data_IF_843643739672
#
_entry.id   IF_843643739672
#
_cell.length_a   1.000
_cell.length_b   1.000
_cell.length_c   1.000
_cell.angle_alpha   90.00
_cell.angle_beta   90.00
_cell.angle_gamma   90.00
#
_symmetry.space_group_name_H-M   'P 1'
#
loop_
_entity.id
_entity.type
_entity.pdbx_description
1 polymer ?
#
# COMPACT_ATOMS: atom_id res chain seq x y z
N UNK A 1 -23.27 -20.10 -44.21
CA UNK A 1 -24.59 -19.61 -43.10
C UNK A 1 -24.19 -19.01 -42.08
N UNK A 2 -24.58 -17.49 -41.25
CA UNK A 2 -23.96 -16.91 -40.25
C UNK A 2 -24.89 -18.19 -39.36
N UNK A 3 -23.68 -18.13 -38.14
CA UNK A 3 -24.34 -19.59 -36.97
C UNK A 3 -24.77 -19.13 -36.04
N UNK A 4 -25.30 -18.00 -36.21
CA UNK A 4 -26.34 -17.13 -35.15
C UNK A 4 -27.15 -16.21 -35.34
N UNK A 5 -28.56 -16.67 -35.03
CA UNK A 5 -29.24 -15.38 -35.61
C UNK A 5 -29.32 -14.36 -35.02
N UNK A 6 -30.01 -12.92 -35.47
CA UNK A 6 -29.69 -11.66 -34.94
C UNK A 6 -30.08 -11.44 -33.70
N UNK A 7 -31.26 -12.80 -32.68
CA UNK A 7 -31.30 -12.51 -31.47
C UNK A 7 -29.77 -12.69 -30.30
N UNK A 8 -29.92 -14.08 -31.25
CA UNK A 8 -28.34 -14.59 -30.38
C UNK A 8 -26.98 -13.15 -30.41
N UNK A 9 -27.23 -12.94 -31.48
CA UNK A 9 -26.11 -11.26 -31.57
C UNK A 9 -26.05 -10.40 -31.14
N UNK A 10 -27.47 -9.87 -30.35
CA UNK A 10 -27.94 -9.24 -29.34
C UNK A 10 -28.07 -9.40 -27.66
N UNK A 11 -28.24 -10.41 -27.51
CA UNK A 11 -27.62 -10.90 -26.34
C UNK A 11 -26.32 -11.31 -25.82
N UNK A 12 -25.03 -11.63 -27.01
CA UNK A 12 -23.93 -11.91 -26.98
C UNK A 12 -22.95 -10.18 -26.64
N UNK A 13 -23.84 -9.60 -27.73
CA UNK A 13 -23.46 -8.13 -27.60
C UNK A 13 -23.92 -7.36 -25.60
N UNK A 14 -25.02 -7.56 -25.73
CA UNK A 14 -25.58 -7.48 -24.34
C UNK A 14 -24.31 -7.24 -22.89
N UNK A 15 -24.07 -9.02 -23.16
CA UNK A 15 -23.45 -9.66 -22.12
C UNK A 15 -21.97 -8.50 -22.64
N UNK A 16 -21.51 -8.48 -23.18
CA UNK A 16 -20.33 -8.48 -23.53
C UNK A 16 -20.35 -6.66 -23.02
N UNK A 17 -21.45 -6.30 -23.32
CA UNK A 17 -21.42 -4.42 -22.67
C UNK A 17 -21.25 -4.68 -21.44
N UNK A 18 -22.16 -5.85 -20.69
CA UNK A 18 -22.59 -5.23 -18.97
C UNK A 18 -21.05 -6.12 -18.41
N UNK A 19 -20.16 -6.88 -19.15
CA UNK A 19 -19.14 -7.65 -18.83
C UNK A 19 -17.75 -6.46 -18.47
N UNK A 20 -17.78 -5.57 -19.31
CA UNK A 20 -17.51 -4.57 -19.81
C UNK A 20 -17.52 -3.21 -19.37
N UNK A 21 -18.44 -3.15 -18.16
CA UNK A 21 -18.28 -2.11 -17.53
C UNK A 21 -18.04 -2.44 -15.95
N UNK A 22 -17.48 -1.33 -15.50
CA UNK A 22 -16.38 -1.62 -14.01
C UNK A 22 -17.71 -1.57 -13.25
N UNK A 23 -17.39 -2.42 -12.55
CA UNK A 23 -18.28 -2.62 -10.86
C UNK A 23 -18.77 -1.59 -10.30
N UNK A 24 -19.58 -0.94 -9.93
CA UNK A 24 -20.05 0.36 -8.66
C UNK A 24 -18.98 -0.11 -7.34
N UNK A 25 -18.57 -1.29 -7.06
CA UNK A 25 -17.79 -1.32 -5.76
C UNK A 25 -16.08 -0.71 -6.49
N UNK A 26 -15.93 -1.27 -7.65
CA UNK A 26 -13.89 -0.29 -7.88
C UNK A 26 -14.66 0.99 -8.48
N UNK A 27 -15.36 1.49 -8.33
CA UNK A 27 -15.91 2.99 -9.38
C UNK A 27 -15.46 3.66 -7.99
N UNK A 28 -16.29 3.45 -7.19
CA UNK A 28 -16.49 4.48 -5.87
C UNK A 28 -15.15 4.45 -4.89
N UNK A 29 -14.38 3.53 -4.73
CA UNK A 29 -13.00 3.72 -3.79
C UNK A 29 -12.25 4.53 -4.72
N UNK A 30 -11.96 4.15 -6.43
CA UNK A 30 -11.31 4.93 -7.33
C UNK A 30 -11.81 6.32 -7.09
N UNK A 31 -12.78 7.14 -7.36
CA UNK A 31 -13.54 7.99 -7.28
C UNK A 31 -13.44 8.75 -5.44
N UNK A 32 -13.10 8.04 -4.70
CA UNK A 32 -13.02 8.71 -3.23
C UNK A 32 -11.08 8.76 -3.32
N UNK A 33 -10.52 8.11 -4.06
CA UNK A 33 -8.81 8.24 -3.73
C UNK A 33 -8.73 9.35 -4.72
N UNK A 34 -9.28 9.45 -5.58
CA UNK A 34 -9.38 11.02 -6.52
C UNK A 34 -9.15 12.25 -6.17
N UNK A 35 -10.63 12.42 -5.21
CA UNK A 35 -11.17 13.31 -4.62
C UNK A 35 -10.38 13.59 -2.79
N UNK A 36 -9.61 12.22 -2.38
CA UNK A 36 -8.69 12.68 -1.45
C UNK A 36 -7.45 13.01 -1.45
N UNK A 37 -6.66 12.66 -2.43
CA UNK A 37 -5.16 12.04 -2.86
C UNK A 37 -4.94 12.52 -4.04
N UNK A 38 -5.79 12.76 -4.86
CA UNK A 38 -5.48 13.40 -6.30
C UNK A 38 -5.04 12.29 -7.47
N UNK A 39 -5.22 11.10 -6.69
CA UNK A 39 -4.57 9.95 -7.36
C UNK A 39 -5.93 8.72 -7.42
N UNK A 40 -6.14 8.15 -8.85
CA UNK A 40 -6.89 6.93 -8.75
C UNK A 40 -5.74 5.63 -8.82
N UNK A 41 -4.65 5.61 -8.10
CA UNK A 41 -3.64 4.56 -7.79
C UNK A 41 -4.15 4.18 -6.67
N UNK A 42 -3.81 2.03 -6.31
CA UNK A 42 -4.34 2.20 -5.47
C UNK A 42 -4.00 2.37 -3.67
N UNK A 43 -3.96 2.34 -3.18
CA UNK A 43 -3.70 2.96 -1.96
C UNK A 43 -2.62 1.34 -1.18
N UNK A 44 -0.97 2.40 -0.63
CA UNK A 44 -0.53 0.90 -0.20
C UNK A 44 -1.33 -0.08 0.56
N UNK A 45 -1.28 -1.42 0.40
CA UNK A 45 -1.58 -1.96 1.30
C UNK A 45 -1.48 -1.88 2.58
N UNK A 46 -2.55 -2.44 3.26
CA UNK A 46 -2.26 -2.01 5.10
C UNK A 46 -1.46 -3.32 5.61
N UNK A 47 -0.15 -3.14 5.51
CA UNK A 47 0.51 -3.71 6.23
C UNK A 47 0.91 -3.77 7.77
N UNK A 48 1.69 -4.91 8.50
CA UNK A 48 2.17 -4.93 9.79
C UNK A 48 2.64 -3.98 9.86
N UNK A 49 2.40 -2.81 10.73
CA UNK A 49 3.23 -1.68 11.14
C UNK A 49 4.64 -2.25 12.51
N UNK A 50 5.83 -1.50 11.67
CA UNK A 50 6.93 -1.94 12.09
C UNK A 50 6.82 -1.20 13.73
N UNK A 51 6.80 -2.49 14.99
CA UNK A 51 6.74 -1.53 16.35
C UNK A 51 8.12 -0.76 16.48
N UNK A 52 9.31 -1.30 16.44
CA UNK A 52 10.56 -1.18 16.77
C UNK A 52 11.20 0.13 15.63
N UNK A 53 10.40 0.63 14.46
CA UNK A 53 10.98 1.68 13.89
C UNK A 53 9.84 2.89 14.01
N UNK A 54 9.50 3.18 15.32
CA UNK A 54 8.63 4.23 15.72
C UNK A 54 9.29 5.73 15.79
N UNK A 55 8.33 6.46 15.90
CA UNK A 55 8.93 8.11 15.87
C UNK A 55 10.18 8.44 17.10
N UNK A 56 9.52 7.65 18.05
CA UNK A 56 10.42 7.78 19.31
C UNK A 56 12.04 7.01 19.18
N UNK A 57 11.62 5.90 18.85
CA UNK A 57 12.82 5.36 18.56
C UNK A 57 13.85 5.68 17.50
N UNK A 58 13.18 6.52 16.64
CA UNK A 58 14.38 7.09 15.58
C UNK A 58 14.71 7.98 16.36
N UNK A 59 13.99 8.81 16.95
CA UNK A 59 14.58 10.23 17.71
C UNK A 59 15.66 9.65 18.47
N UNK A 60 15.60 9.02 19.23
CA UNK A 60 16.81 8.20 20.56
C UNK A 60 17.80 8.10 19.65
N UNK A 61 17.46 6.86 18.59
CA UNK A 61 18.93 6.76 17.54
C UNK A 61 19.60 8.34 16.86
N UNK A 62 19.01 9.09 16.45
CA UNK A 62 19.23 10.42 15.97
C UNK A 62 20.22 10.66 17.40
N UNK A 63 19.65 11.09 18.49
CA UNK A 63 20.20 11.93 19.16
C UNK A 63 21.30 11.33 20.09
N UNK A 64 21.24 9.85 20.09
CA UNK A 64 22.64 8.94 20.43
C UNK A 64 23.53 9.31 19.46
N UNK A 65 23.16 8.88 17.89
CA UNK A 65 24.73 9.45 16.94
C UNK A 65 25.07 10.83 17.07
N UNK A 66 24.04 11.86 17.76
CA UNK A 66 24.86 13.36 17.61
C UNK A 66 25.81 13.23 18.94
N UNK A 67 25.49 12.99 20.19
CA UNK A 67 26.03 12.74 20.72
C UNK A 67 27.78 12.08 21.09
N UNK A 68 27.44 10.18 20.98
CA UNK A 68 28.36 9.37 20.56
C UNK A 68 28.62 9.32 18.98
N UNK A 69 30.25 9.34 18.03
CA UNK A 69 30.13 8.42 17.47
C UNK A 69 29.96 7.27 17.40
N UNK A 70 30.00 6.68 18.48
CA UNK A 70 30.11 4.84 18.40
C UNK A 70 29.39 4.22 17.33
N UNK A 71 30.37 4.00 16.83
CA UNK A 71 29.81 3.12 15.23
C UNK A 71 29.75 1.36 15.27
N UNK A 72 29.41 0.40 16.69
CA UNK A 72 29.13 -0.71 17.03
C UNK A 72 27.30 -0.67 17.02
N UNK A 73 26.82 -0.87 16.17
CA UNK A 73 25.23 -1.49 16.08
C UNK A 73 24.67 -2.02 17.17
N UNK A 74 25.83 -3.24 17.64
CA UNK A 74 25.04 -4.14 18.81
C UNK A 74 25.47 -2.80 20.33
N UNK A 75 26.15 -2.05 20.23
CA UNK A 75 26.46 -1.73 21.82
C UNK A 75 25.35 -0.32 21.58
N UNK A 76 25.14 0.44 20.46
CA UNK A 76 24.16 1.51 20.39
C UNK A 76 22.52 0.96 21.00
N UNK A 77 22.15 -0.52 20.13
CA UNK A 77 21.19 -1.21 20.61
C UNK A 77 21.02 -1.61 22.04
N UNK A 78 21.81 -2.26 22.65
CA UNK A 78 21.93 -2.31 24.04
C UNK A 78 21.99 -0.80 24.86
N UNK A 79 22.39 0.20 24.47
CA UNK A 79 22.26 1.46 25.17
C UNK A 79 21.08 2.01 24.96
N UNK A 80 20.14 1.98 24.14
CA UNK A 80 18.90 2.10 23.31
C UNK A 80 17.78 1.57 23.82
N UNK A 81 18.13 0.30 24.14
CA UNK A 81 16.80 -0.97 24.40
C UNK A 81 16.03 -1.04 23.20
N UNK A 82 16.71 -1.05 21.68
CA UNK A 82 16.58 -1.70 20.65
C UNK A 82 17.34 -2.57 20.03
N UNK A 83 16.68 -3.86 19.34
CA UNK A 83 17.35 -4.67 19.01
C UNK A 83 18.25 -4.16 18.14
N UNK A 84 19.56 -4.88 17.48
CA UNK A 84 20.21 -4.69 16.82
C UNK A 84 20.22 -4.70 15.03
N UNK A 85 19.27 -5.96 14.80
CA UNK A 85 18.44 -6.21 13.70
C UNK A 85 17.67 -4.82 13.35
N UNK A 86 17.16 -4.08 14.57
CA UNK A 86 16.14 -2.60 14.15
C UNK A 86 17.12 -1.64 13.66
N UNK A 87 18.00 -1.56 14.39
CA UNK A 87 18.99 -0.71 13.71
C UNK A 87 19.15 -0.62 12.78
N UNK A 88 19.39 -2.13 11.71
CA UNK A 88 19.99 -1.79 10.40
C UNK A 88 19.03 -1.12 9.65
#
# INVERSE_FOLDING_TARGET
MDKNTPQERAEIVTIFIENSLPRKTTIYPLHANVRQYGMAADMPRSGRQRTSRNAENVALVRDSGAESQETSIWRRGFQLHISASSLR
#
